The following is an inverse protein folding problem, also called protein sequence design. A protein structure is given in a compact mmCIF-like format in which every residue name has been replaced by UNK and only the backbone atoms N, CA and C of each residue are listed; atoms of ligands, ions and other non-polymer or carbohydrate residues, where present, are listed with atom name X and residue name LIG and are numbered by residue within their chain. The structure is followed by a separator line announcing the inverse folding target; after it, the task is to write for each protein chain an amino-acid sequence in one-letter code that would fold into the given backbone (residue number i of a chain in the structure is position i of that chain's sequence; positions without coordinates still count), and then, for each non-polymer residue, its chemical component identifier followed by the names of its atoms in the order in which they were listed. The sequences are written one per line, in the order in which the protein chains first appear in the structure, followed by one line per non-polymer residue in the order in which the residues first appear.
data_IF_519808011953
#
_entry.id   IF_519808011953
#
_cell.length_a   1.000
_cell.length_b   1.000
_cell.length_c   1.000
_cell.angle_alpha   90.00
_cell.angle_beta   90.00
_cell.angle_gamma   90.00
#
_symmetry.space_group_name_H-M   'P 1'
#
loop_
_entity.id
_entity.type
_entity.pdbx_description
1 polymer ?
#
# COMPACT_ATOMS: atom_id res chain seq x y z
N UNK A 1 9.12 20.09 -24.23
CA UNK A 1 9.58 18.41 -23.77
C UNK A 1 10.26 18.70 -22.53
N UNK A 2 9.98 19.22 -21.60
CA UNK A 2 10.54 19.02 -20.08
C UNK A 2 11.44 17.91 -19.47
N UNK A 3 12.55 18.04 -18.80
CA UNK A 3 12.77 17.08 -17.85
C UNK A 3 12.38 17.04 -16.61
N UNK A 4 11.74 16.61 -15.98
CA UNK A 4 11.71 16.66 -14.09
C UNK A 4 12.66 15.73 -13.58
N UNK A 5 13.55 16.12 -12.98
CA UNK A 5 14.06 14.90 -12.23
C UNK A 5 13.28 14.65 -10.87
N UNK A 6 13.52 13.45 -10.51
CA UNK A 6 13.46 13.62 -8.84
C UNK A 6 14.24 12.23 -8.31
N UNK A 7 15.02 13.04 -6.79
CA UNK A 7 15.53 12.03 -5.88
C UNK A 7 14.99 11.73 -4.62
N UNK A 8 15.25 10.78 -4.09
CA UNK A 8 15.16 10.06 -3.11
C UNK A 8 16.33 9.61 -2.37
N UNK A 9 16.54 10.38 -0.88
CA UNK A 9 17.49 9.71 -0.18
C UNK A 9 17.21 9.18 1.06
N UNK A 10 17.44 8.14 1.77
CA UNK A 10 17.04 7.88 3.18
C UNK A 10 18.31 9.00 4.16
N UNK A 11 17.39 8.86 5.09
CA UNK A 11 18.01 10.17 5.97
C UNK A 11 19.56 9.68 6.56
N UNK A 12 20.39 8.41 6.21
CA UNK A 12 21.40 8.16 6.06
C UNK A 12 22.67 8.30 4.89
N UNK A 13 21.80 8.83 3.92
CA UNK A 13 22.94 8.26 2.37
C UNK A 13 23.17 9.64 2.36
N UNK A 14 24.39 9.59 1.96
CA UNK A 14 25.54 10.90 1.23
C UNK A 14 25.40 10.95 -0.15
N UNK A 15 24.60 10.09 -0.94
CA UNK A 15 24.96 9.94 -2.43
C UNK A 15 23.66 11.00 -3.01
N UNK A 16 23.41 11.95 -2.54
CA UNK A 16 22.75 13.21 -2.89
C UNK A 16 23.47 13.47 -3.99
N UNK A 17 24.59 13.79 -4.08
CA UNK A 17 25.17 14.57 -4.77
C UNK A 17 25.39 13.91 -6.66
N UNK A 18 25.39 12.98 -6.36
CA UNK A 18 25.76 11.87 -7.43
C UNK A 18 24.38 11.66 -7.91
N UNK A 19 23.66 11.50 -7.30
CA UNK A 19 21.84 11.28 -8.19
C UNK A 19 21.41 12.95 -8.79
N UNK A 20 21.79 14.19 -7.87
CA UNK A 20 21.39 15.49 -8.79
C UNK A 20 22.77 15.91 -10.16
N UNK A 21 23.98 15.23 -9.81
CA UNK A 21 25.04 15.59 -10.84
C UNK A 21 24.40 15.01 -12.03
N UNK A 22 24.23 13.24 -11.65
CA UNK A 22 22.71 12.66 -13.08
C UNK A 22 21.89 13.18 -13.71
N UNK A 23 21.58 13.96 -12.68
CA UNK A 23 20.19 14.36 -13.33
C UNK A 23 20.63 16.27 -14.00
N UNK A 24 21.09 16.90 -13.43
CA UNK A 24 21.61 18.00 -14.10
C UNK A 24 22.40 17.73 -15.91
N UNK A 25 22.92 16.58 -15.79
CA UNK A 25 24.01 16.34 -17.04
C UNK A 25 23.08 15.67 -17.54
N UNK A 26 21.83 15.24 -17.37
CA UNK A 26 20.51 14.53 -18.23
C UNK A 26 19.79 15.78 -18.71
N UNK A 27 19.82 16.79 -18.35
CA UNK A 27 19.25 18.13 -18.41
C UNK A 27 18.11 17.97 -17.79
N UNK A 28 18.02 17.96 -16.98
CA UNK A 28 16.87 18.08 -16.06
C UNK A 28 16.73 19.68 -15.98
N UNK A 29 15.30 20.37 -16.31
CA UNK A 29 14.78 21.90 -16.07
C UNK A 29 14.70 22.16 -14.51
N UNK A 30 13.84 21.13 -13.61
CA UNK A 30 13.79 20.83 -12.22
C UNK A 30 13.75 19.65 -11.82
N UNK A 31 14.36 19.72 -10.65
CA UNK A 31 14.90 18.79 -9.88
C UNK A 31 14.28 18.44 -8.33
N UNK A 32 13.10 17.60 -7.86
CA UNK A 32 12.22 17.50 -6.64
C UNK A 32 13.09 16.56 -5.89
N UNK A 33 13.25 16.75 -4.35
CA UNK A 33 13.53 15.94 -3.63
C UNK A 33 12.99 15.20 -2.63
N UNK A 34 13.23 13.91 -2.18
CA UNK A 34 12.33 13.40 -0.63
C UNK A 34 13.66 12.87 0.08
N UNK A 35 13.81 13.55 1.37
CA UNK A 35 14.76 12.75 2.99
C UNK A 35 14.09 11.90 3.22
N UNK A 36 13.12 10.67 2.62
CA UNK A 36 12.79 9.92 3.41
C UNK A 36 13.11 8.39 3.38
N UNK A 37 12.95 7.58 4.20
CA UNK A 37 12.77 6.06 3.83
C UNK A 37 11.54 5.38 2.75
N UNK A 38 12.31 4.51 1.87
CA UNK A 38 11.08 4.03 0.75
C UNK A 38 9.58 3.55 1.31
N UNK A 39 9.66 2.91 2.34
CA UNK A 39 8.62 2.48 3.16
C UNK A 39 7.45 3.47 3.28
N UNK A 40 7.89 4.46 3.18
CA UNK A 40 7.13 6.23 3.96
C UNK A 40 6.35 6.38 2.63
N UNK A 41 4.91 6.37 2.43
CA UNK A 41 4.04 6.24 1.39
C UNK A 41 3.85 8.24 0.92
N UNK A 42 4.21 9.09 1.86
CA UNK A 42 4.05 10.57 1.63
C UNK A 42 5.21 10.96 1.34
N UNK A 43 5.40 11.29 -0.09
CA UNK A 43 6.78 11.36 -0.90
C UNK A 43 6.42 13.12 -0.90
N UNK A 44 5.81 14.34 -0.77
CA UNK A 44 5.83 15.32 -0.67
C UNK A 44 6.72 16.29 -2.37
N UNK A 45 7.68 15.57 -2.15
CA UNK A 45 8.43 16.38 -3.41
C UNK A 45 8.32 15.31 -5.10
N UNK A 46 8.15 13.95 -4.83
CA UNK A 46 7.46 13.04 -6.05
C UNK A 46 5.80 13.60 -6.20
N UNK A 47 5.13 13.86 -5.34
CA UNK A 47 3.65 14.62 -5.63
C UNK A 47 4.00 16.11 -6.39
N UNK A 48 4.62 16.92 -5.78
CA UNK A 48 5.42 17.85 -6.86
C UNK A 48 5.77 17.85 -7.75
N UNK A 49 6.84 17.08 -8.09
CA UNK A 49 7.34 16.86 -9.57
C UNK A 49 6.13 16.01 -10.54
N UNK A 50 5.07 14.91 -10.32
CA UNK A 50 4.26 14.41 -10.85
C UNK A 50 3.01 16.09 -11.00
N UNK A 51 2.71 16.92 -10.32
CA UNK A 51 2.09 18.17 -10.27
C UNK A 51 2.56 19.00 -11.67
N UNK A 52 3.79 19.20 -11.89
CA UNK A 52 4.65 19.96 -12.88
C UNK A 52 4.46 19.48 -13.91
N UNK A 53 4.43 17.99 -14.32
CA UNK A 53 4.77 17.46 -15.82
C UNK A 53 2.95 17.11 -16.42
N UNK A 54 3.26 17.98 -17.82
CA UNK A 54 2.62 18.06 -19.09
C UNK A 54 3.02 16.95 -19.57
N UNK A 55 1.95 16.91 -20.74
CA UNK A 55 1.91 15.89 -22.13
C UNK A 55 2.94 15.99 -22.34
N UNK A 56 3.42 15.03 -23.02
CA UNK A 56 5.32 15.34 -23.01
C UNK A 56 6.50 15.67 -22.92
N UNK A 57 6.31 15.79 -21.45
CA UNK A 57 7.50 15.89 -20.33
C UNK A 57 7.86 14.91 -19.93
N UNK A 58 9.05 14.64 -19.34
CA UNK A 58 9.69 13.18 -19.23
C UNK A 58 10.23 13.02 -17.76
N UNK A 59 9.79 12.61 -16.68
CA UNK A 59 10.10 11.94 -15.32
C UNK A 59 11.40 11.27 -15.30
N UNK A 60 12.97 11.74 -14.86
CA UNK A 60 13.82 11.41 -15.20
C UNK A 60 14.30 11.02 -13.34
N UNK A 61 14.97 9.80 -13.14
CA UNK A 61 15.20 8.95 -12.17
C UNK A 61 16.73 8.38 -12.39
N UNK A 62 17.56 8.36 -10.92
CA UNK A 62 18.61 8.24 -11.30
C UNK A 62 18.85 6.71 -11.54
N UNK A 63 17.85 5.74 -10.82
CA UNK A 63 17.67 4.26 -10.82
C UNK A 63 16.34 3.84 -10.19
N UNK A 64 15.72 3.12 -10.79
CA UNK A 64 14.27 2.81 -10.46
C UNK A 64 13.87 2.42 -8.84
N UNK A 65 15.08 2.17 -7.77
CA UNK A 65 14.79 1.82 -6.52
C UNK A 65 14.39 3.03 -5.92
N UNK A 66 15.05 4.14 -6.54
CA UNK A 66 14.75 5.66 -5.96
C UNK A 66 13.13 6.29 -6.22
N UNK A 67 12.34 5.43 -7.23
CA UNK A 67 10.92 5.89 -7.49
C UNK A 67 10.32 4.47 -6.42
N UNK A 68 10.49 3.71 -6.50
CA UNK A 68 9.51 2.28 -5.72
C UNK A 68 10.71 1.50 -5.17
N UNK A 69 10.34 0.64 -4.13
CA UNK A 69 11.10 -0.66 -3.54
C UNK A 69 10.04 -2.00 -4.30
N UNK A 70 8.89 -1.62 -4.59
CA UNK A 70 7.80 -2.28 -4.81
C UNK A 70 7.96 -2.49 -6.25
N UNK A 71 7.68 -3.55 -7.32
CA UNK A 71 7.43 -3.64 -8.90
C UNK A 71 5.93 -2.71 -9.21
N UNK A 72 5.22 -3.33 -8.28
CA UNK A 72 3.65 -3.50 -8.11
C UNK A 72 3.67 -1.59 -8.41
N UNK A 73 4.28 -0.76 -6.96
CA UNK A 73 3.72 0.59 -7.02
C UNK A 73 4.91 1.30 -8.52
N UNK A 74 5.65 0.44 -8.63
CA UNK A 74 6.19 1.35 -9.89
C UNK A 74 5.57 0.88 -11.07
N UNK A 75 5.16 -0.12 -11.75
CA UNK A 75 4.43 -0.47 -12.21
C UNK A 75 3.20 0.87 -12.49
N UNK A 76 2.41 0.92 -11.66
CA UNK A 76 1.40 1.29 -10.81
C UNK A 76 1.58 3.26 -11.45
N UNK A 77 2.71 3.66 -11.17
CA UNK A 77 3.65 4.98 -10.88
C UNK A 77 3.34 5.26 -12.73
N UNK A 78 4.34 4.30 -13.30
CA UNK A 78 4.90 4.55 -14.84
C UNK A 78 3.56 4.24 -15.68
N UNK A 79 2.30 3.41 -15.33
CA UNK A 79 0.91 3.60 -15.77
C UNK A 79 0.36 4.65 -15.75
N UNK A 80 0.19 5.22 -14.59
CA UNK A 80 -0.08 6.74 -14.31
C UNK A 80 0.17 8.08 -15.50
N UNK A 81 1.71 7.88 -15.38
CA UNK A 81 2.46 8.57 -16.53
C UNK A 81 2.25 8.35 -17.50
N UNK A 82 2.07 7.18 -18.29
CA UNK A 82 1.74 6.92 -19.75
C UNK A 82 0.31 7.55 -20.42
N UNK A 83 -1.03 7.39 -19.15
CA UNK A 83 -1.96 7.23 -19.47
C UNK A 83 -1.90 9.12 -19.39
N UNK A 84 -1.30 9.69 -18.30
CA UNK A 84 -0.90 11.21 -18.86
C UNK A 84 0.02 11.73 -20.13
N UNK A 85 0.43 10.92 -21.00
CA UNK A 85 0.85 10.78 -22.35
C UNK A 85 2.36 11.53 -21.47
N UNK A 86 3.49 10.99 -20.88
CA UNK A 86 4.43 11.46 -19.65
C UNK A 86 4.99 10.62 -19.86
N UNK A 87 6.38 10.91 -19.93
CA UNK A 87 7.36 9.96 -20.36
C UNK A 87 7.98 9.47 -19.25
N UNK A 88 8.94 8.47 -18.98
CA UNK A 88 9.62 7.79 -17.84
C UNK A 88 11.17 7.49 -18.12
N UNK A 89 12.06 7.79 -17.61
CA UNK A 89 13.41 7.66 -17.64
C UNK A 89 14.30 7.26 -16.95
N UNK A 90 14.63 6.36 -16.61
CA UNK A 90 16.45 5.36 -15.72
C UNK A 90 17.03 5.15 -16.14
N UNK A 91 17.91 6.45 -15.81
CA UNK A 91 19.65 6.60 -15.82
C UNK A 91 20.22 5.48 -15.94
N UNK A 92 20.59 4.36 -15.07
CA UNK A 92 21.26 3.35 -14.89
C UNK A 92 20.77 2.24 -15.14
N UNK A 93 18.94 2.14 -15.06
CA UNK A 93 18.54 1.26 -15.58
C UNK A 93 18.32 1.02 -17.15
N UNK A 94 18.94 2.01 -17.87
CA UNK A 94 18.85 2.48 -19.66
C UNK A 94 17.40 2.03 -19.54
N UNK A 95 16.34 2.79 -18.73
CA UNK A 95 14.95 2.46 -19.16
C UNK A 95 14.36 3.58 -19.68
N UNK A 96 13.29 3.93 -20.72
CA UNK A 96 12.94 4.95 -21.64
C UNK A 96 11.70 5.00 -22.30
N UNK A 97 10.70 4.77 -21.68
CA UNK A 97 9.33 4.71 -22.15
C UNK A 97 9.30 5.42 -23.51
N UNK A 98 10.14 6.15 -23.75
CA UNK A 98 10.07 6.87 -25.07
C UNK A 98 10.02 6.19 -26.31
N UNK A 99 11.05 5.08 -25.92
CA UNK A 99 11.57 4.54 -26.99
C UNK A 99 10.46 3.14 -27.22
N UNK A 100 10.52 2.26 -28.36
CA UNK A 100 9.57 1.23 -28.29
C UNK A 100 10.27 -0.10 -27.56
N UNK A 101 11.65 0.06 -26.88
CA UNK A 101 12.51 -0.76 -26.50
C UNK A 101 12.09 -0.52 -24.83
N UNK A 102 12.44 0.71 -24.14
CA UNK A 102 11.24 1.06 -23.24
C UNK A 102 9.94 0.66 -22.63
N UNK A 103 9.27 0.89 -23.76
CA UNK A 103 8.14 0.29 -23.24
C UNK A 103 7.53 -1.22 -23.66
N UNK A 104 8.46 -1.55 -24.55
CA UNK A 104 8.54 -3.22 -24.34
C UNK A 104 8.69 -3.77 -22.57
N UNK A 105 9.91 -3.72 -22.50
CA UNK A 105 10.58 -3.41 -21.19
C UNK A 105 9.38 -3.23 -20.11
N UNK A 106 8.71 -2.63 -19.96
CA UNK A 106 7.42 -1.78 -18.99
C UNK A 106 6.43 -3.14 -18.79
N UNK A 107 5.93 -3.22 -20.54
CA UNK A 107 5.27 -4.59 -20.31
C UNK A 107 5.51 -5.65 -19.43
N UNK A 108 7.00 -6.05 -20.18
CA UNK A 108 6.74 -7.37 -19.12
C UNK A 108 7.52 -7.40 -17.68
N UNK A 109 7.75 -6.02 -17.37
CA UNK A 109 7.92 -5.81 -16.03
C UNK A 109 6.38 -5.82 -15.21
N UNK A 110 5.08 -5.20 -16.05
CA UNK A 110 4.16 -5.43 -15.70
C UNK A 110 3.19 -6.79 -15.39
N UNK A 111 4.06 -7.55 -16.41
CA UNK A 111 3.16 -8.85 -16.01
C UNK A 111 3.91 -9.82 -15.66
N UNK A 112 5.25 -9.42 -15.20
CA UNK A 112 5.96 -10.21 -13.76
C UNK A 112 5.25 -9.48 -12.83
N UNK A 113 5.17 -8.69 -12.88
CA UNK A 113 4.75 -8.16 -11.43
C UNK A 113 2.60 -8.52 -10.72
N UNK A 114 2.47 -8.58 -11.92
CA UNK A 114 1.10 -9.37 -11.86
C UNK A 114 1.19 -10.97 -11.18
N UNK A 115 1.95 -11.52 -12.04
CA UNK A 115 2.44 -13.00 -11.79
C UNK A 115 3.00 -13.55 -10.56
N UNK A 116 3.36 -12.25 -10.07
CA UNK A 116 4.17 -12.32 -8.81
C UNK A 116 3.08 -12.77 -7.73
N UNK A 117 1.93 -11.51 -8.26
CA UNK A 117 0.81 -11.19 -7.45
C UNK A 117 -0.22 -12.30 -7.38
N UNK A 118 -0.31 -12.92 -8.47
CA UNK A 118 -1.39 -14.22 -8.40
C UNK A 118 -0.70 -15.40 -7.37
N UNK A 119 0.56 -15.64 -7.56
CA UNK A 119 1.03 -16.57 -6.86
C UNK A 119 1.25 -16.26 -5.63
N UNK A 120 1.20 -14.97 -5.32
CA UNK A 120 0.94 -14.90 -3.42
C UNK A 120 -0.13 -14.88 -2.70
N UNK A 121 -1.60 -14.66 -3.94
CA UNK A 121 -2.35 -15.11 -3.69
C UNK A 121 -3.10 -16.47 -3.56
N UNK A 122 -2.26 -17.17 -4.64
CA UNK A 122 -2.39 -19.18 -4.90
C UNK A 122 -1.57 -19.29 -3.60
N UNK A 123 -0.98 -19.18 -2.90
CA UNK A 123 0.17 -19.54 -1.60
C UNK A 123 -0.89 -19.01 -0.59
N UNK A 124 -1.79 -17.90 -0.54
CA UNK A 124 -2.24 -17.60 0.52
C UNK A 124 -3.69 -18.25 1.16
N UNK A 125 -4.13 -18.86 -0.11
CA UNK A 125 -5.51 -19.17 -0.37
C UNK A 125 -5.33 -21.03 0.06
N UNK A 126 -4.30 -21.30 -0.51
CA UNK A 126 -3.48 -22.76 -0.20
C UNK A 126 -3.51 -22.69 1.61
N UNK A 127 -2.50 -21.94 1.86
CA UNK A 127 -2.66 -21.81 3.42
C UNK A 127 -3.54 -21.83 4.07
N UNK A 128 -4.43 -21.01 3.82
CA UNK A 128 -5.78 -20.72 4.15
C UNK A 128 -6.54 -22.02 4.34
N UNK A 129 -6.85 -22.45 2.83
CA UNK A 129 -7.24 -24.01 2.76
C UNK A 129 -6.87 -25.12 4.07
N UNK A 130 -5.38 -25.18 4.16
CA UNK A 130 -5.04 -25.88 4.82
C UNK A 130 -4.97 -25.85 6.75
N UNK A 131 -5.32 -24.29 6.82
CA UNK A 131 -5.54 -24.30 8.01
C UNK A 131 -6.87 -24.28 8.78
N UNK A 132 -7.39 -24.19 7.48
CA UNK A 132 -9.16 -24.60 7.37
C UNK A 132 -9.34 -26.05 7.68
N UNK A 133 -9.06 -26.60 7.01
CA UNK A 133 -8.38 -28.55 7.12
C UNK A 133 -7.99 -28.29 9.06
N UNK A 134 -7.66 -28.04 9.52
CA UNK A 134 -7.03 -28.08 10.78
C UNK A 134 -7.83 -27.58 11.79
N UNK A 135 -9.02 -27.10 11.93
CA UNK A 135 -9.84 -26.05 12.69
C UNK A 135 -9.79 -25.02 12.82
N UNK A 136 -8.62 -24.31 12.21
CA UNK A 136 -8.13 -23.14 12.68
C UNK A 136 -8.77 -22.16 11.72
N UNK A 137 -10.20 -21.26 12.37
CA UNK A 137 -10.96 -20.37 11.95
C UNK A 137 -10.20 -19.02 11.93
N UNK A 138 -9.86 -18.18 10.51
CA UNK A 138 -9.27 -16.80 10.68
C UNK A 138 -9.97 -15.78 11.17
N UNK A 139 -10.12 -15.00 12.05
CA UNK A 139 -10.63 -13.50 12.58
C UNK A 139 -10.24 -13.32 13.68
N UNK A 140 -10.57 -12.05 13.94
CA UNK A 140 -10.81 -11.39 15.20
C UNK A 140 -11.34 -12.19 16.51
N UNK A 141 -10.68 -13.42 17.31
CA UNK A 141 -11.21 -13.88 18.75
C UNK A 141 -12.53 -13.13 19.13
N UNK A 142 -13.63 -14.55 19.20
CA UNK A 142 -14.45 -13.58 19.82
C UNK A 142 -14.18 -12.85 21.09
N UNK A 143 -15.32 -11.60 21.35
CA UNK A 143 -14.83 -11.18 22.72
C UNK A 143 -15.51 -11.51 23.63
N UNK A 144 -16.15 -12.86 23.72
CA UNK A 144 -16.74 -13.18 24.65
C UNK A 144 -16.99 -14.82 24.40
N UNK A 145 -16.51 -15.98 25.74
CA UNK A 145 -16.73 -17.31 25.11
C UNK A 145 -18.53 -17.79 25.31
N UNK A 146 -18.58 -18.84 24.29
CA UNK A 146 -19.93 -19.34 24.74
C UNK A 146 -20.45 -19.47 26.60
N UNK A 147 -19.63 -19.60 27.00
CA UNK A 147 -20.17 -19.39 28.57
C UNK A 147 -20.27 -18.19 29.08
N UNK A 148 -19.45 -17.46 28.77
CA UNK A 148 -19.59 -15.90 28.87
C UNK A 148 -21.04 -15.52 28.93
N UNK A 149 -21.16 -15.89 27.36
CA UNK A 149 -22.83 -15.40 27.03
C UNK A 149 -23.86 -15.72 27.83
N UNK A 150 -23.86 -17.15 27.99
CA UNK A 150 -24.74 -17.82 28.86
C UNK A 150 -25.22 -17.37 30.41
N UNK A 151 -23.79 -16.92 30.70
CA UNK A 151 -23.99 -16.01 32.14
C UNK A 151 -24.59 -14.56 31.73
N UNK A 152 -24.00 -14.39 31.17
CA UNK A 152 -24.77 -12.63 30.66
C UNK A 152 -25.92 -12.86 30.08
N UNK A 153 -26.65 -14.07 29.78
CA UNK A 153 -28.32 -13.94 29.38
C UNK A 153 -28.82 -14.26 30.77
N UNK A 154 -28.61 -14.71 31.38
CA UNK A 154 -28.83 -14.82 32.93
C UNK A 154 -28.81 -14.09 33.85
N UNK A 155 -28.08 -13.42 33.65
CA UNK A 155 -27.47 -12.02 34.65
C UNK A 155 -28.81 -11.12 34.02
N UNK A 156 -28.98 -10.86 32.49
CA UNK A 156 -30.13 -9.73 31.72
C UNK A 156 -31.58 -10.59 32.59
N UNK A 157 -32.03 -11.91 32.77
CA UNK A 157 -32.72 -12.52 32.99
C UNK A 157 -33.36 -12.34 34.45
N UNK A 158 -32.35 -12.17 35.10
CA UNK A 158 -32.46 -11.35 36.59
C UNK A 158 -32.18 -9.72 37.14
N UNK A 159 -32.44 -9.32 36.21
CA UNK A 159 -32.61 -7.76 36.24
C UNK A 159 -31.26 -7.10 35.83
N UNK A 160 -30.30 -7.35 35.93
CA UNK A 160 -29.14 -6.77 36.18
C UNK A 160 -29.14 -5.64 34.48
N UNK A 161 -28.63 -4.66 35.07
CA UNK A 161 -28.86 -4.00 33.47
C UNK A 161 -27.52 -4.22 32.54
N UNK A 162 -27.98 -4.08 31.67
CA UNK A 162 -26.67 -4.00 30.66
C UNK A 162 -25.46 -3.59 30.38
N UNK A 163 -25.15 -2.00 30.98
CA UNK A 163 -24.65 -1.26 31.64
C UNK A 163 -23.62 -1.94 32.69
N UNK A 164 -24.44 -2.08 33.39
CA UNK A 164 -23.25 -3.11 34.36
C UNK A 164 -22.57 -3.92 33.92
N UNK A 165 -23.70 -5.18 32.95
CA UNK A 165 -22.76 -6.45 32.54
C UNK A 165 -21.80 -6.10 31.94
N UNK A 166 -21.69 -4.74 30.98
CA UNK A 166 -21.07 -4.43 29.83
C UNK A 166 -19.48 -3.92 30.42
N UNK A 167 -19.58 -3.48 31.76
CA UNK A 167 -18.19 -3.42 32.76
C UNK A 167 -17.92 -4.69 33.79
N UNK A 168 -18.53 -5.38 34.01
CA UNK A 168 -18.42 -6.63 34.70
C UNK A 168 -17.51 -7.78 33.71
N UNK A 169 -17.84 -7.75 32.00
CA UNK A 169 -16.87 -8.45 31.20
C UNK A 169 -16.16 -7.68 30.21
N UNK A 170 -15.89 -6.26 30.76
CA UNK A 170 -14.62 -5.39 29.85
C UNK A 170 -15.23 -5.53 28.68
N UNK A 171 -16.63 -5.29 28.00
CA UNK A 171 -16.88 -5.23 26.92
C UNK A 171 -17.83 -4.03 26.05
N UNK A 172 -17.72 -3.63 24.98
CA UNK A 172 -18.92 -2.26 24.29
C UNK A 172 -20.61 -3.09 24.59
N UNK A 173 -21.10 -2.09 25.49
CA UNK A 173 -22.44 -1.89 25.52
C UNK A 173 -23.49 -2.95 24.17
N UNK A 174 -22.99 -1.92 22.73
CA UNK A 174 -23.11 -2.67 21.56
C UNK A 174 -22.88 -4.89 21.37
N UNK A 175 -22.02 -4.70 22.03
CA UNK A 175 -22.08 -6.22 22.33
C UNK A 175 -22.73 -7.36 23.22
N UNK A 176 -23.11 -6.56 24.06
CA UNK A 176 -24.10 -6.90 25.21
C UNK A 176 -25.39 -7.00 24.64
N UNK A 177 -25.96 -5.95 24.14
CA UNK A 177 -27.17 -6.17 23.18
C UNK A 177 -26.69 -6.84 21.88
N UNK A 178 -25.71 -7.51 20.85
CA UNK A 178 -25.73 -8.51 20.19
C UNK A 178 -26.19 -9.29 21.30
N UNK A 179 -25.70 -10.37 22.04
CA UNK A 179 -25.47 -11.42 22.41
C UNK A 179 -26.79 -11.52 23.30
N UNK A 180 -27.80 -10.66 23.94
CA UNK A 180 -28.74 -10.19 24.48
C UNK A 180 -29.66 -9.33 24.17
N UNK A 181 -30.08 -9.10 22.91
CA UNK A 181 -31.02 -8.19 22.73
C UNK A 181 -32.15 -7.88 23.66
N UNK A 182 -32.87 -6.80 23.94
CA UNK A 182 -34.35 -6.59 23.87
C UNK A 182 -35.50 -7.29 22.98
N UNK A 183 -36.00 -8.55 23.62
CA UNK A 183 -37.23 -8.39 23.00
C UNK A 183 -38.49 -8.21 23.69
N UNK A 184 -38.93 -7.18 22.47
CA UNK A 184 -39.53 -6.42 21.52
C UNK A 184 -40.73 -7.81 21.45
N UNK A 185 -41.68 -7.67 22.77
CA UNK A 185 -42.86 -8.89 22.46
C UNK A 185 -43.70 -7.79 21.87
N UNK A 186 -44.14 -8.30 20.21
CA UNK A 186 -45.06 -7.45 19.69
C UNK A 186 -46.28 -7.76 20.16
#
# INVERSE_FOLDING_TARGET
MAKIGYIRVSTNDQNTDLQRNALIRAECEQIFDDKMSGTKANRPGLKRALKCLQKGDTLVVWKLDRLGRSVKNLVALISELHERGVHFQSLTDSIDTSTSMGRFFFHVMSALAEMERELIVERTNAGLAAARAQGRIGGRPFALSPDEIAQINRLVRNGHSRRQIAIIYDVSLSTVYKFSPVNVDI
#
